data_IF_616388429228
#
_entry.id   IF_616388429228
#
_cell.length_a   1.000
_cell.length_b   1.000
_cell.length_c   1.000
_cell.angle_alpha   90.00
_cell.angle_beta   90.00
_cell.angle_gamma   90.00
#
_symmetry.space_group_name_H-M   'P 1'
#
loop_
_entity.id
_entity.type
_entity.pdbx_description
1 polymer ?
#
# COMPACT_ATOMS: atom_id res chain seq x y z
N UNK A 1 -7.63 10.61 4.75
CA UNK A 1 -7.21 9.35 3.74
C UNK A 1 -5.83 8.48 4.87
N UNK A 2 -6.76 6.74 4.05
CA UNK A 2 -5.39 6.20 4.68
C UNK A 2 -4.19 5.57 3.98
N UNK A 3 -2.98 6.20 4.60
CA UNK A 3 -1.34 6.37 3.84
C UNK A 3 -0.76 4.74 4.18
N UNK A 4 -0.25 4.49 3.65
CA UNK A 4 0.77 3.15 3.94
C UNK A 4 2.59 3.62 4.03
N UNK A 5 2.91 2.94 4.38
CA UNK A 5 4.58 2.51 4.38
C UNK A 5 4.93 1.74 3.66
N UNK A 6 5.97 1.47 2.37
CA UNK A 6 6.55 0.86 1.30
C UNK A 6 7.56 1.25 1.22
N UNK A 7 8.95 0.54 1.80
CA UNK A 7 10.38 0.72 1.55
C UNK A 7 10.47 2.26 2.23
N UNK A 8 10.02 2.60 3.41
CA UNK A 8 10.48 3.91 3.71
C UNK A 8 9.67 5.08 3.18
N UNK A 9 9.04 4.56 1.90
CA UNK A 9 8.02 5.79 0.82
C UNK A 9 6.57 5.61 1.46
N UNK A 10 6.10 6.83 1.66
CA UNK A 10 4.69 6.87 2.03
C UNK A 10 3.81 6.59 0.59
N UNK A 11 3.15 5.71 0.70
CA UNK A 11 2.34 5.82 -0.74
C UNK A 11 0.71 5.53 -0.36
N UNK A 12 -0.24 5.57 -1.14
CA UNK A 12 -1.86 5.82 -1.44
C UNK A 12 -1.68 4.16 -2.42
N UNK A 13 -2.76 3.39 -2.29
CA UNK A 13 -3.34 2.66 -2.95
C UNK A 13 -4.21 3.15 -4.26
N UNK A 14 -3.86 3.21 -5.35
CA UNK A 14 -4.69 3.62 -6.16
C UNK A 14 -5.91 3.22 -6.58
N UNK A 15 -6.47 2.35 -5.92
CA UNK A 15 -7.19 1.35 -6.17
C UNK A 15 -7.63 0.35 -7.06
N UNK A 16 -5.98 0.41 -7.83
CA UNK A 16 -6.44 -0.98 -8.69
C UNK A 16 -6.24 -2.55 -7.98
N UNK A 17 -6.59 -3.69 -8.43
CA UNK A 17 -5.92 -4.82 -7.76
C UNK A 17 -5.78 -5.86 -9.04
N UNK A 18 -5.02 -6.76 -8.90
CA UNK A 18 -4.08 -7.67 -9.36
C UNK A 18 -4.43 -9.30 -8.78
N UNK A 19 -5.62 -10.19 -9.32
CA UNK A 19 -5.48 -10.99 -8.47
C UNK A 19 -4.88 -12.62 -9.16
N UNK A 20 -4.62 -13.53 -8.90
CA UNK A 20 -4.60 -14.73 -9.78
C UNK A 20 -4.38 -15.64 -8.93
N UNK A 21 -5.09 -17.25 -9.21
CA UNK A 21 -5.23 -18.43 -8.94
C UNK A 21 -3.42 -19.23 -8.97
N UNK A 22 -2.82 -19.31 -7.83
CA UNK A 22 -1.87 -20.48 -8.16
C UNK A 22 -2.58 -21.60 -8.02
N UNK A 23 -1.47 -22.89 -8.26
CA UNK A 23 -1.20 -23.77 -8.27
C UNK A 23 -1.63 -24.83 -7.19
N UNK A 24 -1.41 -24.44 -5.82
CA UNK A 24 -1.84 -24.71 -4.55
C UNK A 24 -3.14 -24.19 -4.30
N UNK A 25 -4.13 -23.66 -5.78
CA UNK A 25 -5.46 -23.18 -5.32
C UNK A 25 -5.77 -21.87 -4.20
N UNK A 26 -4.52 -21.28 -4.07
CA UNK A 26 -4.66 -20.18 -3.20
C UNK A 26 -4.72 -18.97 -4.15
N UNK A 27 -5.36 -17.75 -3.45
CA UNK A 27 -5.51 -16.79 -4.36
C UNK A 27 -3.91 -15.35 -4.26
N UNK A 28 -3.39 -15.29 -5.13
CA UNK A 28 -2.51 -13.87 -4.95
C UNK A 28 -2.98 -13.24 -4.80
N UNK A 29 -2.68 -11.55 -4.27
CA UNK A 29 -3.27 -10.53 -4.52
C UNK A 29 -2.37 -9.31 -4.48
N UNK A 30 -2.41 -8.30 -5.39
CA UNK A 30 -1.62 -7.38 -5.58
C UNK A 30 -2.44 -6.22 -5.24
N UNK A 31 -1.97 -4.90 -4.61
CA UNK A 31 -2.46 -3.77 -4.57
C UNK A 31 -1.36 -2.85 -5.61
N UNK A 32 -2.07 -1.97 -6.45
CA UNK A 32 -1.13 -0.69 -6.99
C UNK A 32 -1.33 0.31 -5.96
N UNK A 33 0.14 0.85 -5.67
CA UNK A 33 0.72 2.22 -4.94
C UNK A 33 1.15 2.83 -5.81
N UNK A 34 1.17 4.30 -5.49
CA UNK A 34 1.94 5.58 -5.83
C UNK A 34 2.51 5.98 -4.63
N UNK A 35 3.48 7.02 -4.84
CA UNK A 35 4.25 7.88 -3.78
C UNK A 35 2.74 8.68 -3.28
N UNK A 36 2.63 9.12 -2.27
CA UNK A 36 1.75 10.42 -1.88
C UNK A 36 2.67 12.04 -2.00
N UNK A 37 3.98 11.54 -2.00
CA UNK A 37 4.92 12.53 -2.00
C UNK A 37 5.22 12.83 -3.62
N UNK A 38 4.68 13.55 -4.61
CA UNK A 38 4.95 13.37 -5.87
C UNK A 38 6.76 13.91 -6.25
N UNK A 39 7.56 14.86 -5.20
CA UNK A 39 9.00 14.91 -4.91
C UNK A 39 9.52 13.35 -5.38
N UNK A 40 9.18 12.13 -4.27
CA UNK A 40 10.13 11.42 -4.46
C UNK A 40 9.77 10.43 -5.64
N UNK A 41 8.76 10.35 -6.49
CA UNK A 41 8.13 10.18 -7.43
C UNK A 41 7.07 9.92 -8.39
N UNK A 42 6.87 9.73 -9.33
CA UNK A 42 5.40 9.50 -10.07
C UNK A 42 4.94 7.90 -10.47
N UNK A 43 5.91 7.39 -9.68
CA UNK A 43 5.90 5.62 -9.94
C UNK A 43 4.60 4.91 -9.74
N UNK A 44 4.30 3.51 -10.29
CA UNK A 44 3.06 2.58 -9.87
C UNK A 44 4.19 1.45 -9.36
N UNK A 45 3.59 1.00 -8.64
CA UNK A 45 4.50 -0.30 -8.00
C UNK A 45 3.01 -1.39 -7.42
N UNK A 46 3.14 -2.51 -7.64
CA UNK A 46 2.21 -3.59 -7.89
C UNK A 46 2.77 -4.39 -6.65
N UNK A 47 2.05 -4.46 -5.35
CA UNK A 47 2.73 -5.30 -4.01
C UNK A 47 1.41 -5.84 -3.32
N UNK A 48 1.69 -7.01 -2.25
CA UNK A 48 1.25 -7.61 -1.72
C UNK A 48 0.51 -6.47 -0.17
N UNK A 49 -0.74 -6.73 0.28
CA UNK A 49 -0.80 -5.90 1.04
C UNK A 49 -0.57 -6.19 2.28
N UNK A 50 0.18 -7.34 2.80
CA UNK A 50 1.15 -7.57 3.83
C UNK A 50 2.53 -7.27 4.11
N UNK A 51 3.09 -6.19 2.24
CA UNK A 51 4.16 -5.65 2.38
C UNK A 51 4.10 -3.94 3.50
N UNK A 52 2.54 -3.46 3.19
CA UNK A 52 2.13 -2.24 3.17
C UNK A 52 2.45 -2.07 5.17
N UNK A 53 2.82 -0.98 5.66
CA UNK A 53 2.20 -0.42 6.97
C UNK A 53 1.31 0.68 6.90
N UNK A 54 0.19 0.01 7.32
CA UNK A 54 -1.07 1.48 7.71
C UNK A 54 -0.56 2.52 8.78
N UNK A 55 -0.53 3.80 8.25
CA UNK A 55 0.03 4.81 8.89
C UNK A 55 -1.23 5.29 9.29
N UNK A 56 -1.06 5.07 11.09
CA UNK A 56 -2.61 5.66 12.12
C UNK A 56 -1.82 7.35 12.42
N UNK A 57 -2.81 8.11 12.22
CA UNK A 57 -2.58 9.34 12.83
C UNK A 57 -2.49 9.53 14.13
N UNK A 58 -1.79 10.35 14.89
CA UNK A 58 -1.87 10.61 16.24
C UNK A 58 -3.11 10.28 16.93
N UNK A 59 -2.98 9.11 17.41
CA UNK A 59 -4.09 9.04 18.59
C UNK A 59 -4.10 10.48 19.26
N UNK A 60 -4.54 11.21 19.86
CA UNK A 60 -5.22 12.23 20.50
C UNK A 60 -5.08 11.86 22.01
N UNK A 61 -4.16 11.56 22.27
CA UNK A 61 -3.75 11.25 23.93
C UNK A 61 -4.32 12.28 24.79
N UNK A 62 -5.53 12.98 24.36
CA UNK A 62 -6.29 14.03 25.48
C UNK A 62 -6.38 12.81 27.09
N UNK A 63 -5.08 13.66 27.97
CA UNK A 63 -4.44 13.23 29.40
C UNK A 63 -5.57 14.38 30.23
#
# INVERSE_FOLDING_TARGET
>A
MTTYVLDNVEVEKTGREATRTLKSNKVDALVEVTPVDRNVGSWKKWVREVELFEVEGDVDVDA
#
